data_IF_297946098565
#
_entry.id   IF_297946098565
#
_cell.length_a   1.000
_cell.length_b   1.000
_cell.length_c   1.000
_cell.angle_alpha   90.00
_cell.angle_beta   90.00
_cell.angle_gamma   90.00
#
_symmetry.space_group_name_H-M   'P 1'
#
loop_
_entity.id
_entity.type
_entity.pdbx_description
1 polymer ?
#
# COMPACT_ATOMS: atom_id res chain seq x y z
N UNK A 1 16.42 -51.60 60.61
CA UNK A 1 16.57 -50.80 59.10
C UNK A 1 16.02 -49.37 59.10
N UNK A 2 16.48 -48.50 59.29
CA UNK A 2 16.24 -47.29 58.69
C UNK A 2 15.81 -47.05 57.30
N UNK A 3 14.42 -46.48 56.60
CA UNK A 3 14.34 -46.09 55.43
C UNK A 3 14.48 -44.66 55.06
N UNK A 4 15.12 -44.10 54.44
CA UNK A 4 15.96 -43.21 53.54
C UNK A 4 15.02 -42.54 52.94
N UNK A 5 13.26 -41.86 52.68
CA UNK A 5 12.72 -41.36 51.48
C UNK A 5 14.14 -40.30 51.27
N UNK A 6 14.02 -40.39 49.82
CA UNK A 6 14.54 -39.07 49.28
C UNK A 6 13.62 -37.98 49.09
N UNK A 7 14.21 -36.72 49.81
CA UNK A 7 13.26 -35.63 49.05
C UNK A 7 13.74 -34.99 47.66
N UNK A 8 12.46 -35.44 46.64
CA UNK A 8 12.60 -35.02 45.59
C UNK A 8 12.68 -33.52 45.55
N UNK A 9 13.88 -32.94 45.46
CA UNK A 9 13.94 -30.79 45.57
C UNK A 9 12.94 -30.78 43.79
N UNK A 10 11.89 -30.41 43.57
CA UNK A 10 11.45 -29.99 42.25
C UNK A 10 12.32 -28.64 42.01
N UNK A 11 12.99 -27.76 41.07
CA UNK A 11 13.65 -26.85 41.09
C UNK A 11 12.54 -26.15 40.07
N UNK A 12 11.72 -25.53 40.55
CA UNK A 12 11.03 -24.35 39.76
C UNK A 12 11.57 -23.62 38.67
N UNK A 13 11.79 -23.51 37.45
CA UNK A 13 12.49 -22.44 36.69
C UNK A 13 11.79 -21.81 36.56
N UNK A 14 11.09 -20.47 37.12
CA UNK A 14 11.02 -19.44 37.04
C UNK A 14 11.36 -18.53 35.44
N UNK A 15 11.24 -18.61 34.39
CA UNK A 15 11.29 -18.29 33.16
C UNK A 15 10.59 -16.93 33.09
N UNK A 16 11.75 -15.56 33.45
CA UNK A 16 11.41 -14.50 33.40
C UNK A 16 10.96 -14.30 31.83
N UNK A 17 9.41 -13.84 31.48
CA UNK A 17 9.19 -13.12 29.91
C UNK A 17 9.39 -12.02 30.72
N UNK A 18 10.31 -12.03 29.92
CA UNK A 18 10.40 -9.87 30.01
C UNK A 18 9.41 -9.69 29.49
N UNK A 19 8.61 -8.62 29.78
CA UNK A 19 7.71 -8.12 29.23
C UNK A 19 8.19 -6.98 28.31
N UNK A 20 8.13 -7.06 27.37
CA UNK A 20 7.83 -6.42 25.99
C UNK A 20 8.15 -4.59 26.68
N UNK A 21 9.37 -3.51 26.06
CA UNK A 21 8.50 -2.01 26.82
C UNK A 21 8.04 -1.46 25.63
N UNK A 22 8.29 -1.90 24.05
CA UNK A 22 7.73 -1.38 23.15
C UNK A 22 6.63 -2.04 22.36
N UNK A 23 5.48 -1.07 22.32
CA UNK A 23 4.16 -1.96 21.18
C UNK A 23 4.72 -1.25 19.94
N UNK A 24 4.65 -1.83 18.78
CA UNK A 24 4.82 -1.18 17.15
C UNK A 24 3.25 -1.99 16.87
N UNK A 25 2.93 -0.64 15.80
CA UNK A 25 1.44 -0.90 14.97
C UNK A 25 1.45 -0.53 14.23
N UNK A 26 0.79 -0.79 13.33
CA UNK A 26 0.50 -0.20 12.08
C UNK A 26 -0.43 -1.58 11.11
N UNK A 27 -0.29 -1.29 9.84
CA UNK A 27 -0.48 -2.16 8.33
C UNK A 27 1.05 -2.85 8.28
N UNK A 28 0.54 -3.93 7.59
CA UNK A 28 2.21 -4.51 6.91
C UNK A 28 1.88 -5.44 6.01
N UNK A 29 1.04 -5.28 5.16
CA UNK A 29 1.09 -5.61 3.30
C UNK A 29 0.22 -4.08 3.06
N UNK A 30 0.97 -3.83 1.99
CA UNK A 30 0.53 -2.58 1.19
C UNK A 30 1.07 -3.11 -0.15
N UNK A 31 -0.01 -3.09 -1.48
CA UNK A 31 -0.34 -3.00 -2.74
C UNK A 31 -0.04 -2.09 -3.28
N UNK A 32 0.93 -1.92 -4.53
CA UNK A 32 0.93 -0.82 -5.25
C UNK A 32 1.65 -1.15 -6.64
N UNK A 33 1.83 -0.22 -7.30
CA UNK A 33 2.35 -0.21 -9.03
C UNK A 33 4.02 -0.24 -8.84
N UNK A 34 4.43 -0.41 -10.46
CA UNK A 34 5.48 -0.96 -10.49
C UNK A 34 6.24 0.60 -10.77
N UNK A 35 5.89 1.91 -11.05
CA UNK A 35 6.55 2.92 -10.96
C UNK A 35 6.09 4.61 -9.73
N UNK A 36 5.32 3.86 -8.82
CA UNK A 36 4.82 4.77 -7.70
C UNK A 36 5.49 4.27 -6.31
N UNK A 37 6.00 5.03 -5.49
CA UNK A 37 6.79 4.94 -4.41
C UNK A 37 5.57 4.33 -3.28
N UNK A 38 5.81 3.25 -2.59
CA UNK A 38 5.10 2.78 -1.47
C UNK A 38 5.47 3.12 -0.26
N UNK A 39 4.38 3.92 0.39
CA UNK A 39 4.80 4.07 1.77
C UNK A 39 4.00 3.39 2.59
N UNK A 40 4.74 3.18 3.80
CA UNK A 40 4.16 2.52 4.96
C UNK A 40 4.32 3.05 6.54
N UNK A 41 3.78 3.08 7.36
CA UNK A 41 4.09 3.59 8.44
C UNK A 41 3.50 2.85 9.97
N UNK A 42 4.85 2.95 11.01
CA UNK A 42 4.34 2.39 12.06
C UNK A 42 4.24 3.05 13.26
N UNK A 43 3.14 2.95 14.22
CA UNK A 43 3.59 3.95 15.29
C UNK A 43 3.95 2.69 16.88
N UNK A 44 4.91 3.61 17.39
CA UNK A 44 5.79 3.12 18.20
C UNK A 44 5.19 3.68 19.57
N UNK A 45 5.02 2.85 20.65
CA UNK A 45 4.56 3.07 21.83
C UNK A 45 5.39 2.87 23.25
N UNK A 46 5.99 3.33 23.49
CA UNK A 46 6.62 2.67 25.53
C UNK A 46 4.94 2.45 26.37
N UNK A 47 5.51 0.92 26.52
CA UNK A 47 4.69 0.60 27.29
C UNK A 47 4.88 0.24 28.60
N UNK A 48 6.44 0.71 28.79
CA UNK A 48 7.13 0.48 29.92
C UNK A 48 6.64 1.50 31.30
N UNK A 49 7.31 1.49 32.56
CA UNK A 49 7.12 2.91 33.60
C UNK A 49 8.05 3.49 33.25
N UNK A 50 9.20 3.66 32.52
CA UNK A 50 10.73 4.02 32.28
C UNK A 50 10.53 4.56 30.91
N UNK A 51 11.48 5.85 31.03
CA UNK A 51 11.84 6.36 29.53
C UNK A 51 12.86 5.99 29.12
N UNK A 52 12.46 5.46 27.77
CA UNK A 52 13.06 4.68 26.56
C UNK A 52 14.28 5.55 26.15
N UNK A 53 15.35 4.74 25.33
CA UNK A 53 15.72 5.61 23.99
C UNK A 53 15.91 4.53 23.18
N UNK A 54 14.93 4.94 21.86
CA UNK A 54 14.67 3.78 21.03
C UNK A 54 14.97 4.12 19.91
N UNK A 55 16.05 3.13 18.70
CA UNK A 55 16.62 3.11 17.64
C UNK A 55 15.52 2.25 16.82
N UNK A 56 15.49 1.86 15.13
CA UNK A 56 14.64 1.70 14.38
C UNK A 56 16.09 0.81 13.71
N UNK A 57 15.86 -0.81 13.23
CA UNK A 57 17.12 -1.33 12.62
C UNK A 57 16.39 -1.95 11.28
N UNK A 58 16.67 -1.63 9.77
CA UNK A 58 16.25 -2.35 9.12
C UNK A 58 16.98 -3.81 8.35
N UNK A 59 16.09 -4.47 7.77
CA UNK A 59 16.62 -5.29 7.09
C UNK A 59 15.66 -5.98 6.47
N UNK A 60 16.32 -6.26 5.50
CA UNK A 60 15.91 -6.51 3.56
C UNK A 60 15.34 -7.78 3.32
N UNK A 61 14.72 -8.78 4.12
CA UNK A 61 14.56 -9.99 3.87
C UNK A 61 14.27 -10.57 2.35
N UNK A 62 13.72 -9.49 1.61
CA UNK A 62 13.62 -9.91 0.21
C UNK A 62 13.69 -8.56 -0.19
N UNK A 63 14.00 -8.51 -1.60
CA UNK A 63 14.00 -7.20 -2.23
C UNK A 63 13.93 -7.67 -3.52
N UNK A 64 12.86 -7.99 -4.67
CA UNK A 64 13.23 -8.02 -6.39
C UNK A 64 14.58 -7.53 -6.70
N UNK A 65 14.83 -8.04 -7.73
CA UNK A 65 16.70 -7.04 -7.91
C UNK A 65 15.81 -5.65 -9.14
N UNK A 66 16.53 -4.63 -8.70
CA UNK A 66 16.36 -3.21 -9.08
C UNK A 66 15.49 -2.71 -8.23
N UNK A 67 14.37 -3.56 -7.21
CA UNK A 67 13.86 -2.38 -6.33
C UNK A 67 14.87 -1.99 -5.32
N UNK A 68 14.24 -1.16 -4.61
CA UNK A 68 15.23 -0.42 -3.21
C UNK A 68 14.24 -0.10 -2.22
N UNK A 69 14.67 -0.06 -0.96
CA UNK A 69 13.91 0.30 0.74
C UNK A 69 14.69 0.76 0.90
N UNK A 70 14.34 2.32 1.39
CA UNK A 70 14.53 3.43 2.48
C UNK A 70 13.45 3.26 3.90
N UNK A 71 14.22 4.23 5.13
CA UNK A 71 13.13 4.69 5.84
C UNK A 71 13.57 6.30 6.33
N UNK A 72 12.46 6.52 7.27
CA UNK A 72 12.97 7.76 8.46
C UNK A 72 12.34 7.29 9.59
N UNK A 73 13.19 7.40 11.00
CA UNK A 73 13.04 7.53 11.55
C UNK A 73 13.57 8.59 12.72
N UNK A 74 13.34 8.98 13.81
CA UNK A 74 14.32 9.89 14.79
C UNK A 74 14.25 11.29 14.03
N UNK A 75 13.78 11.92 12.91
CA UNK A 75 13.83 12.58 12.72
C UNK A 75 15.17 12.55 11.31
N UNK A 76 15.45 11.72 11.00
CA UNK A 76 16.53 11.36 10.01
C UNK A 76 16.10 9.97 8.94
N UNK A 77 16.29 10.51 7.91
CA UNK A 77 16.21 9.03 6.91
C UNK A 77 17.60 8.65 6.13
N UNK A 78 17.25 7.47 6.09
CA UNK A 78 18.17 6.45 5.66
C UNK A 78 18.43 5.86 4.66
N UNK A 79 19.40 5.72 4.08
CA UNK A 79 19.11 5.37 2.06
C UNK A 79 19.13 3.65 2.15
N UNK A 80 19.08 2.85 0.94
CA UNK A 80 18.36 1.70 0.66
C UNK A 80 19.65 0.66 1.74
N UNK A 81 20.74 1.43 1.69
CA UNK A 81 22.06 0.45 1.79
C UNK A 81 22.21 0.90 3.40
N UNK A 82 21.56 1.61 4.06
CA UNK A 82 21.83 1.90 5.62
C UNK A 82 21.13 0.91 6.19
N UNK A 83 21.41 -0.03 7.26
CA UNK A 83 20.77 -0.65 7.84
C UNK A 83 20.90 -0.89 9.33
N UNK A 84 21.70 0.30 10.01
CA UNK A 84 21.53 0.51 11.03
C UNK A 84 21.73 2.32 11.88
N UNK A 85 20.90 3.02 12.30
CA UNK A 85 20.36 4.20 12.32
C UNK A 85 21.66 4.69 13.17
N UNK A 86 21.07 5.93 13.18
CA UNK A 86 22.41 7.01 13.73
C UNK A 86 21.66 7.93 14.84
N UNK A 87 20.36 8.06 14.82
CA UNK A 87 19.35 8.97 15.59
C UNK A 87 18.39 7.84 16.39
N UNK A 88 18.32 8.19 17.70
CA UNK A 88 17.14 8.20 18.39
C UNK A 88 15.96 8.11 18.64
N UNK A 89 15.50 8.24 19.19
CA UNK A 89 14.11 9.13 19.97
C UNK A 89 13.97 8.13 21.37
N UNK A 90 13.33 9.69 22.52
CA UNK A 90 13.27 9.74 23.51
C UNK A 90 11.49 9.29 23.79
N UNK A 91 11.26 8.03 24.67
CA UNK A 91 9.71 7.67 24.72
C UNK A 91 9.35 7.49 25.90
N UNK A 92 8.85 8.76 26.41
CA UNK A 92 8.28 8.59 28.47
C UNK A 92 6.90 7.37 28.35
N UNK A 93 7.09 7.02 29.29
CA UNK A 93 6.25 6.06 29.51
C UNK A 93 4.74 6.23 29.16
N UNK A 94 4.49 5.36 28.35
CA UNK A 94 2.64 5.56 27.69
C UNK A 94 2.82 6.46 26.40
N UNK A 95 4.17 7.25 26.23
CA UNK A 95 4.27 8.15 24.90
C UNK A 95 4.38 7.12 23.55
N UNK A 96 3.45 7.49 22.09
CA UNK A 96 3.47 7.09 21.41
C UNK A 96 4.34 8.27 20.37
N UNK A 97 5.03 7.76 19.38
CA UNK A 97 5.15 8.31 18.22
C UNK A 97 4.50 8.11 17.20
N UNK A 98 3.72 8.47 16.61
CA UNK A 98 2.81 8.56 15.13
C UNK A 98 2.71 8.95 13.94
N UNK A 99 2.81 8.73 12.61
CA UNK A 99 3.27 9.98 11.19
C UNK A 99 1.53 10.11 11.39
N UNK A 100 0.23 9.55 11.98
CA UNK A 100 -0.77 10.05 11.87
C UNK A 100 -0.58 11.72 12.79
N UNK A 101 0.19 11.62 13.68
CA UNK A 101 0.64 12.69 14.40
C UNK A 101 0.88 14.15 13.92
N UNK A 102 1.73 14.10 12.67
CA UNK A 102 2.77 14.70 12.76
C UNK A 102 4.25 14.31 13.32
N UNK A 103 4.43 13.78 13.91
CA UNK A 103 5.59 13.69 15.07
C UNK A 103 6.73 13.69 14.34
N UNK A 104 7.91 14.52 14.42
CA UNK A 104 9.40 14.48 13.65
C UNK A 104 9.67 13.24 13.79
N UNK A 105 9.42 12.02 14.45
CA UNK A 105 10.47 11.01 14.86
C UNK A 105 10.20 9.82 14.39
N UNK A 106 8.42 10.24 13.88
CA UNK A 106 7.68 9.10 13.10
C UNK A 106 8.56 8.15 12.06
N UNK A 107 7.83 6.87 12.27
CA UNK A 107 8.29 5.70 11.52
C UNK A 107 7.73 5.90 10.05
N UNK A 108 8.61 6.14 8.86
CA UNK A 108 8.18 6.12 7.63
C UNK A 108 9.03 4.69 6.67
N UNK A 109 8.18 3.65 6.28
CA UNK A 109 9.22 2.93 5.37
C UNK A 109 9.10 3.44 3.95
N UNK A 110 9.84 2.85 3.19
CA UNK A 110 9.87 3.25 1.42
C UNK A 110 10.03 2.52 0.74
N UNK A 111 9.39 1.92 -0.25
CA UNK A 111 10.07 0.59 -1.16
C UNK A 111 9.49 1.76 -2.33
N UNK A 112 10.43 1.83 -3.55
CA UNK A 112 10.35 1.82 -5.00
C UNK A 112 10.71 0.24 -5.68
N UNK A 113 9.94 -0.26 -6.22
CA UNK A 113 9.70 -1.14 -7.45
C UNK A 113 10.84 -0.70 -8.43
N UNK A 114 10.82 0.73 -9.02
CA UNK A 114 11.73 0.94 -10.19
C UNK A 114 11.09 -0.15 -11.45
N UNK A 115 9.99 -0.63 -11.67
CA UNK A 115 9.90 -1.07 -13.06
C UNK A 115 9.68 -2.92 -12.62
N UNK A 116 10.11 -3.25 -11.68
CA UNK A 116 10.22 -4.44 -11.32
C UNK A 116 9.13 -5.20 -10.44
N UNK A 117 8.17 -6.41 -11.08
CA UNK A 117 7.13 -6.73 -10.47
C UNK A 117 8.18 -7.93 -9.81
N UNK A 118 7.45 -7.73 -8.01
CA UNK A 118 6.91 -8.92 -7.26
C UNK A 118 6.98 -8.91 -5.69
N UNK A 119 7.62 -9.30 -4.51
CA UNK A 119 7.17 -9.04 -3.71
C UNK A 119 8.16 -8.66 -2.77
N UNK A 120 8.42 -7.58 -1.80
CA UNK A 120 9.67 -6.88 -1.20
C UNK A 120 9.12 -6.89 0.23
N UNK A 121 10.26 -7.92 0.95
CA UNK A 121 10.00 -8.06 2.24
C UNK A 121 10.88 -7.29 3.12
N UNK A 122 10.44 -5.98 4.01
CA UNK A 122 11.25 -5.48 4.66
C UNK A 122 11.13 -5.67 6.27
N UNK A 123 11.79 -5.85 7.22
CA UNK A 123 11.94 -5.82 8.95
C UNK A 123 12.32 -5.01 8.89
N UNK A 124 11.42 -4.35 9.83
CA UNK A 124 11.53 -2.94 11.14
C UNK A 124 11.88 -3.51 12.50
N UNK A 125 13.13 -3.59 12.84
CA UNK A 125 13.25 -3.91 14.34
C UNK A 125 13.64 -2.50 15.36
N UNK A 126 12.71 -2.03 16.19
CA UNK A 126 12.56 -1.25 17.23
C UNK A 126 12.98 -1.53 18.32
N UNK A 127 14.39 -1.32 18.98
CA UNK A 127 14.74 -1.51 20.31
C UNK A 127 15.32 -0.83 21.38
N UNK A 128 15.54 -0.37 22.56
CA UNK A 128 16.16 0.29 23.57
C UNK A 128 17.28 -0.02 23.98
N UNK A 129 18.09 1.27 23.22
CA UNK A 129 19.44 1.63 22.90
C UNK A 129 20.22 0.64 24.29
N UNK A 130 19.29 1.17 25.84
CA UNK A 130 19.64 0.55 26.69
C UNK A 130 20.10 -1.04 27.19
N UNK A 131 18.96 -1.41 26.65
CA UNK A 131 18.54 -3.11 26.61
C UNK A 131 18.51 -3.30 24.93
N UNK A 132 19.23 -3.92 24.67
CA UNK A 132 18.81 -4.21 22.95
C UNK A 132 17.98 -5.64 23.21
N UNK A 133 18.18 -6.44 23.95
CA UNK A 133 17.58 -7.28 23.58
C UNK A 133 16.06 -7.38 24.16
N UNK A 134 15.58 -6.10 24.28
CA UNK A 134 14.33 -5.54 24.49
C UNK A 134 13.81 -4.85 23.11
N UNK A 135 13.37 -6.06 21.93
CA UNK A 135 12.56 -5.43 20.88
C UNK A 135 12.10 -6.19 19.77
N UNK A 136 11.04 -5.30 19.21
CA UNK A 136 10.18 -5.54 18.80
C UNK A 136 10.08 -5.36 17.36
N UNK A 137 10.07 -6.34 16.16
CA UNK A 137 10.14 -6.02 14.66
C UNK A 137 8.94 -6.49 14.44
N UNK A 138 8.84 -5.87 13.38
CA UNK A 138 7.55 -6.05 12.09
C UNK A 138 8.26 -6.26 10.99
N UNK A 139 7.86 -7.08 9.93
CA UNK A 139 7.75 -7.22 8.77
C UNK A 139 6.50 -6.40 7.72
N UNK A 140 7.39 -5.45 6.81
CA UNK A 140 6.19 -5.11 6.05
C UNK A 140 6.43 -5.75 4.49
N UNK A 141 5.61 -6.06 4.04
CA UNK A 141 5.56 -6.67 3.11
C UNK A 141 5.07 -5.78 1.72
N UNK A 142 5.83 -5.28 0.79
CA UNK A 142 5.05 -4.29 -0.61
C UNK A 142 4.85 -5.47 -1.44
N UNK A 143 3.31 -5.46 -2.06
CA UNK A 143 3.08 -6.52 -2.93
C UNK A 143 3.23 -5.28 -4.62
N UNK A 144 4.33 -5.85 -5.09
CA UNK A 144 3.90 -5.32 -6.85
C UNK A 144 3.88 -6.18 -8.19
N UNK A 145 3.24 -7.03 -7.38
CA UNK A 145 3.05 -9.02 -8.36
C UNK A 145 1.25 -8.11 -9.64
N UNK A 146 0.85 -7.61 -8.43
CA UNK A 146 -0.46 -6.93 -9.39
C UNK A 146 0.17 -5.58 -10.24
N UNK A 147 -0.22 -5.89 -11.12
CA UNK A 147 -0.04 -5.00 -12.31
C UNK A 147 -1.61 -4.57 -12.62
N UNK A 148 -2.13 -4.16 -11.53
CA UNK A 148 -3.38 -3.26 -11.52
C UNK A 148 -2.84 -2.11 -12.73
N UNK A 149 -1.77 -2.32 -13.05
CA UNK A 149 -2.16 -1.46 -14.31
C UNK A 149 -2.94 -1.56 -15.13
N UNK A 150 -4.03 -0.92 -15.71
CA UNK A 150 -4.62 -1.04 -16.49
C UNK A 150 -3.21 -0.89 -17.23
N UNK A 151 -2.93 -1.94 -18.07
CA UNK A 151 -2.30 -2.10 -19.57
C UNK A 151 -2.51 -1.83 -20.28
N UNK A 152 -3.08 -0.36 -20.93
CA UNK A 152 -3.62 0.07 -21.61
C UNK A 152 -3.55 1.63 -21.81
N UNK A 153 -2.12 2.35 -21.56
CA UNK A 153 -1.88 3.12 -22.05
C UNK A 153 -1.16 3.12 -23.89
N UNK A 154 -1.55 1.75 -24.49
CA UNK A 154 -1.83 1.92 -25.36
C UNK A 154 -2.49 2.00 -26.48
N UNK A 155 -2.79 3.79 -26.47
CA UNK A 155 -3.93 4.37 -27.42
C UNK A 155 -5.18 3.85 -26.64
N UNK A 156 -5.00 5.60 -25.85
CA UNK A 156 -6.38 5.87 -24.69
C UNK A 156 -7.54 6.09 -25.91
N UNK A 157 -8.69 4.61 -26.18
CA UNK A 157 -9.35 4.12 -26.53
C UNK A 157 -10.54 5.84 -26.01
N UNK A 158 -10.43 6.98 -26.81
CA UNK A 158 -11.42 7.73 -25.90
C UNK A 158 -12.47 8.13 -27.32
N UNK A 159 -13.66 8.54 -26.78
CA UNK A 159 -14.29 9.30 -27.45
C UNK A 159 -14.52 10.74 -26.98
N UNK A 160 -15.17 11.68 -27.59
CA UNK A 160 -15.57 12.82 -27.17
C UNK A 160 -16.68 13.07 -26.66
N UNK A 161 -17.64 14.10 -26.44
CA UNK A 161 -19.01 14.34 -25.79
C UNK A 161 -19.73 14.47 -27.00
N UNK A 162 -20.86 13.78 -27.18
CA UNK A 162 -22.02 13.97 -27.73
C UNK A 162 -22.60 14.97 -28.14
N UNK A 163 -22.35 15.35 -29.16
CA UNK A 163 -23.01 16.88 -29.49
C UNK A 163 -23.84 16.57 -30.89
N UNK A 164 -25.21 17.10 -31.51
CA UNK A 164 -25.21 17.96 -30.18
C UNK A 164 -26.30 17.39 -29.51
N UNK A 165 -26.38 17.70 -28.01
CA UNK A 165 -26.80 17.55 -26.76
C UNK A 165 -27.10 18.90 -25.84
N UNK A 166 -28.60 19.07 -25.77
CA UNK A 166 -29.86 18.07 -26.36
C UNK A 166 -29.84 17.35 -27.74
N UNK A 167 -29.89 15.99 -27.92
CA UNK A 167 -29.69 15.77 -29.63
C UNK A 167 -31.52 15.48 -30.22
N UNK A 168 -31.54 15.86 -31.45
CA UNK A 168 -32.74 15.29 -32.04
C UNK A 168 -32.32 14.85 -33.48
N UNK A 169 -32.89 13.28 -33.87
CA UNK A 169 -32.31 12.69 -34.74
C UNK A 169 -31.23 12.14 -34.86
N UNK A 170 -30.26 13.22 -34.70
CA UNK A 170 -28.92 12.28 -34.34
C UNK A 170 -27.94 13.21 -33.79
N UNK A 171 -26.72 12.43 -33.29
CA UNK A 171 -25.77 12.95 -32.44
C UNK A 171 -24.38 12.73 -32.76
N UNK A 172 -23.52 13.03 -32.53
CA UNK A 172 -21.84 12.50 -33.19
C UNK A 172 -21.01 12.72 -32.27
N UNK A 173 -19.75 12.14 -32.08
CA UNK A 173 -18.81 12.36 -31.60
C UNK A 173 -17.34 11.89 -32.10
N UNK A 174 -15.99 12.32 -31.88
CA UNK A 174 -14.93 11.38 -32.01
C UNK A 174 -14.35 10.48 -31.42
N UNK A 175 -14.21 9.52 -31.85
CA UNK A 175 -13.27 7.87 -31.57
C UNK A 175 -11.86 8.31 -31.75
N UNK A 176 -11.24 8.23 -30.87
CA UNK A 176 -9.64 7.97 -31.17
C UNK A 176 -8.92 6.67 -30.91
N UNK A 177 -9.92 5.52 -31.09
CA UNK A 177 -9.24 4.24 -30.93
C UNK A 177 -9.38 4.07 -32.39
N UNK A 178 -8.87 2.28 -32.64
CA UNK A 178 -8.36 1.45 -33.70
C UNK A 178 -9.98 0.26 -33.68
N UNK A 179 -10.17 0.14 -32.52
CA UNK A 179 -11.26 -0.61 -32.55
C UNK A 179 -12.16 -0.79 -30.94
N UNK A 180 -13.29 -0.55 -31.00
CA UNK A 180 -14.38 -0.39 -30.04
C UNK A 180 -15.34 -0.74 -30.07
N UNK A 181 -16.50 -1.09 -28.49
CA UNK A 181 -17.95 -1.31 -29.25
C UNK A 181 -18.47 0.06 -27.92
N UNK A 182 -19.20 1.09 -28.74
CA UNK A 182 -20.35 1.69 -28.17
C UNK A 182 -21.75 0.88 -27.91
N UNK A 183 -21.98 0.95 -26.67
CA UNK A 183 -23.27 0.66 -26.14
C UNK A 183 -23.89 1.63 -25.78
N UNK A 184 -25.34 2.03 -26.13
CA UNK A 184 -26.19 2.78 -25.51
C UNK A 184 -27.07 2.35 -24.75
N UNK A 185 -27.39 2.94 -23.22
CA UNK A 185 -28.06 2.00 -22.70
C UNK A 185 -28.91 3.38 -22.08
N UNK A 186 -30.08 3.30 -21.04
CA UNK A 186 -30.92 4.01 -20.75
C UNK A 186 -30.82 3.82 -19.41
N UNK A 187 -32.02 4.66 -18.54
CA UNK A 187 -31.29 5.14 -16.98
C UNK A 187 -31.79 4.02 -16.19
N UNK A 188 -32.38 2.66 -16.71
CA UNK A 188 -32.26 1.43 -15.88
C UNK A 188 -31.26 0.64 -16.38
N UNK A 189 -30.47 1.09 -17.37
CA UNK A 189 -29.16 0.08 -17.73
C UNK A 189 -29.30 -0.93 -18.62
N UNK A 190 -31.00 -0.56 -19.65
CA UNK A 190 -31.10 -1.61 -20.55
C UNK A 190 -30.44 -0.95 -22.11
N UNK A 191 -29.50 -2.11 -22.57
CA UNK A 191 -29.06 -1.17 -23.89
C UNK A 191 -29.89 -1.48 -24.99
N UNK A 192 -29.80 -0.30 -25.73
CA UNK A 192 -30.95 0.34 -26.34
C UNK A 192 -30.43 0.44 -27.69
N UNK A 193 -29.25 1.01 -28.18
CA UNK A 193 -27.77 0.82 -29.25
C UNK A 193 -27.08 0.25 -28.95
N UNK A 194 -26.13 -0.23 -29.90
CA UNK A 194 -24.78 -1.13 -30.01
C UNK A 194 -24.41 -0.33 -31.60
N UNK A 195 -23.33 0.10 -31.33
CA UNK A 195 -22.12 0.41 -32.87
C UNK A 195 -20.67 -0.04 -32.45
N UNK A 196 -20.80 -0.61 -33.27
CA UNK A 196 -19.01 -1.02 -33.40
C UNK A 196 -18.13 -0.20 -34.25
N UNK A 197 -17.04 0.58 -33.17
CA UNK A 197 -16.21 1.55 -33.76
C UNK A 197 -15.15 0.95 -34.72
N UNK A 198 -14.36 1.59 -35.68
CA UNK A 198 -13.50 0.70 -36.25
C UNK A 198 -12.70 2.26 -36.93
N UNK A 199 -11.31 2.70 -36.82
CA UNK A 199 -10.57 3.26 -37.42
C UNK A 199 -11.19 4.94 -35.94
N UNK A 200 -10.18 5.93 -36.38
CA UNK A 200 -10.33 7.05 -35.79
C UNK A 200 -11.05 7.75 -36.84
N UNK A 201 -11.80 8.93 -36.10
CA UNK A 201 -12.54 9.97 -36.85
C UNK A 201 -13.72 9.97 -36.25
N UNK A 202 -14.91 11.09 -36.86
CA UNK A 202 -15.71 11.14 -36.39
C UNK A 202 -17.05 10.60 -36.72
N UNK A 203 -17.56 10.21 -35.86
CA UNK A 203 -18.75 8.77 -36.05
C UNK A 203 -20.08 9.41 -35.47
N UNK A 204 -21.20 9.14 -36.20
CA UNK A 204 -22.53 9.33 -36.40
C UNK A 204 -23.10 8.59 -35.88
N UNK A 205 -24.38 8.95 -35.09
CA UNK A 205 -25.17 7.84 -34.40
C UNK A 205 -26.72 8.31 -34.98
N UNK A 206 -27.41 7.39 -35.36
CA UNK A 206 -29.39 8.14 -35.41
C UNK A 206 -29.73 7.53 -34.56
N UNK A 207 -30.34 8.40 -33.86
CA UNK A 207 -31.10 7.90 -32.18
C UNK A 207 -33.17 8.58 -32.33
N UNK A 208 -33.29 8.43 -33.76
CA UNK A 208 -34.66 9.06 -34.25
C UNK A 208 -35.26 8.00 -33.72
N UNK A 209 -35.01 7.04 -33.31
CA UNK A 209 -36.17 5.44 -33.18
C UNK A 209 -36.00 5.60 -31.48
N UNK A 210 -35.52 6.11 -31.03
CA UNK A 210 -35.03 6.33 -29.49
C UNK A 210 -36.29 7.10 -28.67
N UNK A 211 -37.28 6.93 -27.74
CA UNK A 211 -37.64 8.05 -27.01
C UNK A 211 -37.29 8.99 -26.28
N UNK A 212 -38.10 10.17 -26.11
CA UNK A 212 -37.35 11.26 -25.45
C UNK A 212 -36.80 10.75 -24.06
N UNK A 213 -35.91 10.96 -23.45
CA UNK A 213 -34.93 10.75 -22.36
C UNK A 213 -33.44 10.68 -21.95
N UNK A 214 -32.63 10.25 -20.86
CA UNK A 214 -31.61 10.59 -20.79
C UNK A 214 -30.77 9.32 -21.26
N UNK A 215 -30.04 8.90 -21.70
CA UNK A 215 -29.04 7.70 -22.08
C UNK A 215 -27.47 8.08 -22.35
N UNK A 216 -26.98 7.23 -21.80
CA UNK A 216 -25.61 6.90 -21.28
C UNK A 216 -24.96 5.98 -22.52
N UNK A 217 -23.86 6.57 -22.80
CA UNK A 217 -22.29 5.63 -23.91
C UNK A 217 -21.43 5.00 -22.74
N UNK A 218 -21.56 4.07 -23.36
CA UNK A 218 -20.87 2.59 -22.60
C UNK A 218 -19.62 2.56 -23.57
N UNK A 219 -18.41 2.87 -23.48
CA UNK A 219 -17.36 2.46 -24.67
C UNK A 219 -16.74 1.09 -23.90
N UNK A 220 -16.48 0.09 -24.71
CA UNK A 220 -15.91 -1.14 -24.45
C UNK A 220 -15.14 -1.23 -25.68
N UNK A 221 -13.69 -1.20 -25.38
CA UNK A 221 -12.42 -1.85 -26.28
C UNK A 221 -11.67 -2.99 -25.94
#
# INVERSE_FOLDING_TARGET
>A
MKKILPILLTIIQVTFVGAQSLLVTGDTLFAGDLVTQISSHLDIKNTSTNTITVKCQKTNLNIPLGGESFYCFAGNCYSASSTSPSSSADLLPGQRISFANSDADAHSGYYDAYGTSGVAEVEYCFYDVNNPTDETCVIITYDCTSTTAINDFNELTEISDFYPNPANGFTHFTFNGTKAQLKIIDILGNKVKQVNLQEKGEKYIDISDLSKGLYFGNLIS
#
